data_IF_037695452984
#
_entry.id   IF_037695452984
#
_cell.length_a   1.000
_cell.length_b   1.000
_cell.length_c   1.000
_cell.angle_alpha   90.00
_cell.angle_beta   90.00
_cell.angle_gamma   90.00
#
_symmetry.space_group_name_H-M   'P 1'
#
loop_
_entity.id
_entity.type
_entity.pdbx_description
1 polymer ?
#
# COMPACT_ATOMS: atom_id res chain seq x y z
N UNK A 1 -2.62 18.79 8.32
CA UNK A 1 -3.59 17.49 8.24
C UNK A 1 -2.62 16.65 9.60
N UNK A 2 -2.98 16.28 10.39
CA UNK A 2 -2.06 14.98 11.11
C UNK A 2 -3.20 13.96 10.98
N UNK A 3 -2.50 13.01 10.02
CA UNK A 3 -2.12 11.22 9.98
C UNK A 3 -2.24 10.96 11.03
N UNK A 4 -3.34 10.76 12.37
CA UNK A 4 -2.73 10.09 13.24
C UNK A 4 -2.93 8.43 12.85
N UNK A 5 -2.09 8.15 12.70
CA UNK A 5 -1.77 6.32 12.61
C UNK A 5 -1.43 5.90 14.19
N UNK A 6 -1.53 6.59 15.30
CA UNK A 6 -2.23 6.40 16.07
C UNK A 6 -3.11 5.25 16.72
N UNK A 7 -4.37 5.61 15.50
CA UNK A 7 -5.22 4.83 15.65
C UNK A 7 -4.53 3.33 14.76
N UNK A 8 -3.44 3.01 14.91
CA UNK A 8 -2.89 1.16 14.84
C UNK A 8 -3.82 0.78 15.16
N UNK A 9 -4.69 0.59 16.53
CA UNK A 9 -5.82 -0.22 17.19
C UNK A 9 -7.07 0.27 16.44
N UNK A 10 -7.27 1.26 15.72
CA UNK A 10 -8.45 1.48 14.75
C UNK A 10 -8.13 1.25 13.21
N UNK A 11 -7.05 0.73 12.96
CA UNK A 11 -6.69 0.33 11.61
C UNK A 11 -6.98 -1.20 11.78
N UNK A 12 -6.78 -1.66 13.00
CA UNK A 12 -6.44 -3.24 13.16
C UNK A 12 -7.66 -3.73 13.14
N UNK A 13 -8.62 -2.84 14.04
CA UNK A 13 -10.30 -3.32 13.75
C UNK A 13 -10.88 -3.16 12.44
N UNK A 14 -10.56 -2.58 12.10
CA UNK A 14 -10.73 -2.46 10.42
C UNK A 14 -10.64 -3.58 9.48
N UNK A 15 -9.15 -3.57 9.64
CA UNK A 15 -8.48 -4.33 8.78
C UNK A 15 -8.49 -6.19 9.31
N UNK A 16 -8.70 -6.24 10.30
CA UNK A 16 -9.47 -7.93 10.97
C UNK A 16 -10.48 -8.04 10.21
N UNK A 17 -11.59 -7.09 10.46
CA UNK A 17 -13.00 -6.98 9.94
C UNK A 17 -12.68 -7.67 8.11
N UNK A 18 -12.26 -6.78 7.30
CA UNK A 18 -11.64 -7.26 6.12
C UNK A 18 -11.09 -8.54 6.22
N UNK A 19 -9.71 -8.95 6.47
CA UNK A 19 -9.36 -9.94 6.47
C UNK A 19 -10.16 -10.91 7.10
N UNK A 20 -11.42 -11.38 7.84
CA UNK A 20 -12.29 -12.28 8.02
C UNK A 20 -13.02 -12.67 6.80
N UNK A 21 -13.73 -11.56 6.01
CA UNK A 21 -14.47 -11.69 4.85
C UNK A 21 -13.66 -11.92 3.49
N UNK A 22 -12.18 -11.65 3.55
CA UNK A 22 -11.45 -12.09 2.07
C UNK A 22 -10.44 -13.22 2.54
N UNK A 23 -10.67 -13.88 3.35
CA UNK A 23 -9.26 -14.53 3.57
C UNK A 23 -7.99 -14.91 2.93
N UNK A 24 -8.30 -14.96 1.86
CA UNK A 24 -7.33 -15.71 0.46
C UNK A 24 -6.72 -14.98 -0.19
N UNK A 25 -7.02 -13.46 -0.18
CA UNK A 25 -6.08 -12.44 -1.25
C UNK A 25 -5.54 -11.22 -0.81
N UNK A 26 -6.73 -10.26 0.02
CA UNK A 26 -7.12 -9.05 -0.02
C UNK A 26 -7.41 -8.92 1.32
N UNK A 27 -6.82 -8.04 1.83
CA UNK A 27 -6.67 -7.37 3.07
C UNK A 27 -6.25 -5.76 2.71
N UNK A 28 -7.81 -5.01 3.06
CA UNK A 28 -7.98 -3.72 2.53
C UNK A 28 -8.36 -3.11 4.12
N UNK A 29 -7.74 -1.20 4.03
CA UNK A 29 -7.97 -0.45 5.23
C UNK A 29 -8.84 0.76 4.45
N UNK A 30 -9.46 1.34 5.28
CA UNK A 30 -10.02 2.99 4.80
C UNK A 30 -9.28 3.72 5.18
N UNK A 31 -8.71 4.99 4.61
CA UNK A 31 -8.37 5.93 4.76
C UNK A 31 -9.24 7.10 5.02
N UNK A 32 -9.24 7.09 6.46
CA UNK A 32 -10.00 8.67 6.88
C UNK A 32 -9.45 9.50 7.43
N UNK A 33 -9.65 10.47 6.82
CA UNK A 33 -9.80 11.83 7.65
C UNK A 33 -10.71 12.47 8.86
N UNK A 34 -10.05 11.81 10.40
CA UNK A 34 -10.55 12.46 11.73
C UNK A 34 -11.14 13.64 11.47
N UNK A 35 -10.65 14.50 10.98
CA UNK A 35 -11.13 15.95 11.24
C UNK A 35 -12.30 16.07 10.34
N UNK A 36 -12.73 15.63 8.98
CA UNK A 36 -13.81 15.89 8.10
C UNK A 36 -14.67 14.46 8.73
N UNK A 37 -13.98 13.20 9.34
CA UNK A 37 -14.84 12.17 8.91
C UNK A 37 -15.28 11.66 7.83
N UNK A 38 -13.97 11.84 6.98
CA UNK A 38 -14.59 11.26 5.56
C UNK A 38 -13.65 10.48 5.15
N UNK A 39 -13.62 9.28 4.25
CA UNK A 39 -13.04 8.49 3.84
C UNK A 39 -12.20 8.98 2.74
N UNK A 40 -11.57 9.01 2.60
CA UNK A 40 -10.55 9.88 1.40
C UNK A 40 -9.40 8.83 0.73
N UNK A 41 -9.21 7.34 1.02
CA UNK A 41 -8.43 6.89 0.48
C UNK A 41 -8.69 4.70 0.95
N UNK A 42 -7.95 4.01 0.32
CA UNK A 42 -7.61 2.66 0.40
C UNK A 42 -6.17 2.39 0.45
N UNK A 43 -5.82 1.57 1.82
CA UNK A 43 -4.35 0.84 1.30
C UNK A 43 -4.61 -0.54 1.87
N UNK A 44 -3.99 -1.63 1.21
CA UNK A 44 -4.28 -2.71 1.74
C UNK A 44 -2.86 -3.28 0.88
N UNK A 45 -3.39 -4.77 1.46
CA UNK A 45 -2.23 -6.19 0.35
C UNK A 45 -3.03 -6.87 -0.19
N UNK A 46 -2.91 -7.47 -1.44
CA UNK A 46 -3.09 -8.34 -2.20
C UNK A 46 -2.00 -9.53 -2.71
N UNK A 47 -2.28 -10.37 -3.29
CA UNK A 47 -1.42 -11.46 -3.84
C UNK A 47 -0.56 -11.86 -2.71
N UNK A 48 -1.16 -12.39 -1.59
CA UNK A 48 -0.50 -13.10 -0.60
C UNK A 48 -0.26 -14.06 -0.36
N UNK A 49 1.01 -14.32 -0.20
CA UNK A 49 1.67 -15.73 -0.03
C UNK A 49 2.22 -16.06 1.11
N UNK A 50 1.36 -16.66 2.07
CA UNK A 50 1.62 -17.19 3.48
C UNK A 50 3.40 -18.14 3.60
N UNK A 51 3.27 -19.17 2.69
CA UNK A 51 4.53 -19.37 2.27
C UNK A 51 5.85 -18.85 2.29
N UNK A 52 5.47 -17.96 1.15
CA UNK A 52 6.51 -17.15 1.26
C UNK A 52 6.79 -15.75 1.66
N UNK A 53 5.84 -15.39 2.79
CA UNK A 53 5.61 -14.58 3.29
C UNK A 53 5.72 -12.90 2.98
N UNK A 54 5.31 -12.96 1.30
CA UNK A 54 5.55 -12.09 0.64
C UNK A 54 3.76 -11.07 0.44
N UNK A 55 3.67 -10.32 -0.11
CA UNK A 55 2.29 -9.55 -0.01
C UNK A 55 2.89 -8.77 -1.54
N UNK A 56 1.79 -7.97 -1.71
CA UNK A 56 1.74 -6.70 -2.51
C UNK A 56 1.25 -5.63 -2.11
N UNK A 57 1.41 -4.29 -1.77
CA UNK A 57 0.70 -3.51 -1.58
C UNK A 57 -0.06 -2.83 -2.40
N UNK A 58 -1.29 -2.37 -2.39
CA UNK A 58 -1.68 -1.13 -2.91
C UNK A 58 -2.59 0.01 -2.32
N UNK A 59 -2.71 1.60 -2.98
CA UNK A 59 -3.08 2.20 -1.92
C UNK A 59 -3.80 2.84 -3.27
N UNK A 60 -4.70 3.95 -3.17
CA UNK A 60 -5.22 5.09 -3.67
C UNK A 60 -5.76 6.30 -2.71
N UNK A 61 -5.99 6.93 -3.01
CA UNK A 61 -6.13 8.80 -2.13
C UNK A 61 -6.67 9.50 -3.08
N UNK A 62 -7.81 10.25 -2.73
CA UNK A 62 -8.12 11.28 -3.32
C UNK A 62 -7.71 12.71 -3.47
N UNK A 63 -7.64 12.80 -5.15
CA UNK A 63 -6.91 14.25 -5.33
C UNK A 63 -6.47 14.77 -4.33
N UNK A 64 -7.56 15.63 -4.04
CA UNK A 64 -7.71 16.78 -2.98
C UNK A 64 -7.08 16.40 -2.09
N UNK A 65 -5.86 15.43 -1.87
CA UNK A 65 -5.44 15.28 -0.68
C UNK A 65 -4.18 14.76 -0.96
N UNK A 66 -3.75 14.98 -2.05
CA UNK A 66 -2.46 14.74 -2.90
C UNK A 66 -1.34 15.60 -2.43
N UNK A 67 -0.25 15.48 -2.68
CA UNK A 67 0.57 16.60 -2.29
C UNK A 67 0.71 17.08 -0.52
N UNK A 68 0.13 16.52 0.73
CA UNK A 68 -0.15 16.51 1.69
C UNK A 68 0.96 15.62 2.21
N UNK A 69 1.54 14.65 1.82
CA UNK A 69 2.86 14.01 2.58
C UNK A 69 1.74 12.43 3.27
N UNK A 70 0.52 12.32 3.24
CA UNK A 70 -0.27 11.66 3.67
C UNK A 70 -0.08 9.98 3.16
N UNK A 71 0.32 10.12 1.90
CA UNK A 71 0.42 8.87 1.06
C UNK A 71 1.58 8.09 1.56
N UNK A 72 2.89 9.01 2.11
CA UNK A 72 3.97 9.13 2.53
C UNK A 72 3.80 8.18 4.09
N UNK A 73 3.08 9.29 4.71
CA UNK A 73 2.77 8.41 6.15
C UNK A 73 1.67 7.31 6.15
N UNK A 74 1.03 7.48 5.48
CA UNK A 74 -0.21 5.81 5.42
C UNK A 74 0.65 4.87 4.80
N UNK A 75 1.60 5.29 3.51
CA UNK A 75 1.94 3.88 3.42
C UNK A 75 3.58 2.74 3.89
N UNK A 76 4.41 4.39 4.91
CA UNK A 76 5.31 3.86 5.80
C UNK A 76 4.61 3.25 7.18
N UNK A 77 4.10 3.96 7.62
CA UNK A 77 3.31 2.57 9.08
C UNK A 77 2.70 1.52 8.27
N UNK A 78 1.59 1.56 7.18
CA UNK A 78 0.49 0.46 7.51
C UNK A 78 1.75 -0.67 6.53
N UNK A 79 3.37 -0.59 5.99
CA UNK A 79 4.03 -1.28 5.69
C UNK A 79 4.82 -1.76 6.97
N UNK A 80 5.32 -1.03 7.60
CA UNK A 80 5.69 -1.48 9.20
C UNK A 80 4.98 -2.02 10.08
N UNK A 81 3.69 -1.74 9.86
CA UNK A 81 2.50 -2.70 10.63
C UNK A 81 2.38 -3.58 9.94
N UNK A 82 2.58 -4.20 8.79
CA UNK A 82 2.00 -5.25 8.25
C UNK A 82 3.24 -6.25 8.30
N UNK A 83 5.09 -5.73 8.79
CA UNK A 83 6.04 -6.56 8.76
C UNK A 83 5.64 -7.43 10.19
N UNK A 84 5.46 -6.69 10.83
CA UNK A 84 5.06 -6.99 12.74
C UNK A 84 3.94 -8.30 12.78
N UNK A 85 2.62 -7.50 12.44
CA UNK A 85 1.60 -7.53 12.52
C UNK A 85 1.23 -9.58 11.67
N UNK A 86 1.85 -8.99 10.59
CA UNK A 86 1.46 -10.14 9.80
C UNK A 86 2.99 -11.37 9.56
N UNK A 87 3.83 -11.03 9.99
CA UNK A 87 4.80 -11.34 9.77
C UNK A 87 5.46 -11.30 7.96
N UNK A 88 5.29 -10.56 7.37
CA UNK A 88 5.87 -10.57 5.94
C UNK A 88 7.01 -10.27 5.43
N UNK A 89 8.06 -10.88 5.27
CA UNK A 89 9.45 -10.79 5.17
C UNK A 89 9.64 -10.01 3.98
N UNK A 90 8.99 -9.92 3.15
CA UNK A 90 8.91 -8.80 1.93
C UNK A 90 7.57 -8.21 1.27
N UNK A 91 7.38 -6.63 1.09
CA UNK A 91 6.27 -6.13 0.48
C UNK A 91 6.83 -5.40 -0.91
N UNK A 92 6.19 -5.83 -1.64
CA UNK A 92 6.73 -5.24 -3.45
C UNK A 92 5.30 -4.07 -3.76
N UNK A 93 5.20 -3.70 -4.84
CA UNK A 93 4.30 -2.48 -5.22
C UNK A 93 4.82 -2.75 -6.75
N UNK A 94 3.49 -2.48 -7.65
CA UNK A 94 3.66 -2.34 -8.84
C UNK A 94 2.75 -1.52 -9.08
N UNK A 95 4.17 -0.39 -10.34
CA UNK A 95 3.49 0.99 -10.26
C UNK A 95 3.74 1.04 -11.98
N UNK A 96 2.57 2.22 -12.64
CA UNK A 96 2.67 2.46 -13.99
C UNK A 96 3.92 2.64 -14.41
N UNK A 97 4.75 3.06 -14.82
CA UNK A 97 5.84 3.18 -14.82
C UNK A 97 5.84 4.98 -15.39
N UNK A 98 4.86 5.70 -15.88
CA UNK A 98 4.68 6.87 -16.29
C UNK A 98 4.60 7.62 -15.03
N UNK A 99 3.64 6.65 -13.57
CA UNK A 99 3.33 7.09 -12.48
C UNK A 99 4.73 7.65 -11.25
N UNK A 100 5.43 8.80 -11.74
CA UNK A 100 6.44 9.16 -11.15
C UNK A 100 5.89 9.69 -9.06
N UNK A 101 5.02 10.06 -9.04
CA UNK A 101 4.17 10.42 -8.10
C UNK A 101 4.23 9.21 -6.93
N UNK A 102 3.44 8.13 -6.97
CA UNK A 102 3.48 6.60 -6.95
C UNK A 102 5.13 6.33 -6.61
N UNK A 103 5.33 6.72 -7.48
CA UNK A 103 7.35 5.76 -7.42
C UNK A 103 8.07 7.24 -6.35
N UNK A 104 7.93 8.09 -6.45
CA UNK A 104 8.79 8.99 -5.55
C UNK A 104 7.94 8.82 -3.90
N UNK A 105 6.41 8.55 -3.69
CA UNK A 105 6.13 7.87 -2.20
C UNK A 105 6.34 6.58 -1.99
N UNK A 106 7.02 5.64 -2.69
CA UNK A 106 7.52 4.44 -2.54
C UNK A 106 8.71 4.75 -2.22
N UNK A 107 9.66 5.44 -2.76
CA UNK A 107 10.93 5.41 -2.59
C UNK A 107 11.06 5.81 -1.49
N UNK A 108 10.23 6.79 -0.73
CA UNK A 108 10.13 7.77 0.15
C UNK A 108 9.80 7.16 1.42
N UNK A 109 9.09 5.71 1.29
CA UNK A 109 8.86 5.16 2.21
C UNK A 109 9.88 3.79 2.50
N UNK A 110 11.09 4.10 1.68
CA UNK A 110 12.43 2.67 1.36
C UNK A 110 11.80 1.70 0.89
N UNK A 111 11.05 1.84 -0.11
CA UNK A 111 11.05 0.83 -1.27
C UNK A 111 11.99 0.71 -1.86
N UNK A 112 12.77 0.19 -2.88
CA UNK A 112 13.72 -0.47 -3.58
C UNK A 112 13.69 -0.60 -4.98
N UNK A 113 13.51 -0.13 -6.04
CA UNK A 113 13.30 -0.45 -7.61
C UNK A 113 14.18 -1.44 -7.80
N UNK A 114 13.66 -2.76 -8.45
CA UNK A 114 14.04 -3.69 -8.41
C UNK A 114 13.87 -4.08 -9.92
N UNK A 115 12.82 -3.17 -10.77
CA UNK A 115 12.72 -3.58 -12.26
C UNK A 115 11.63 -3.27 -13.05
N UNK A 116 11.78 -3.40 -14.39
CA UNK A 116 10.67 -3.19 -14.80
C UNK A 116 9.62 -4.15 -15.73
N UNK A 117 8.55 -4.27 -15.59
CA UNK A 117 7.96 -5.48 -16.13
C UNK A 117 7.38 -4.50 -17.38
N UNK A 118 7.62 -5.05 -18.23
CA UNK A 118 7.23 -4.39 -19.92
C UNK A 118 5.79 -5.57 -20.14
N UNK A 119 4.88 -4.51 -20.39
CA UNK A 119 3.17 -5.61 -20.54
C UNK A 119 2.78 -6.24 -19.56
N UNK A 120 3.34 -5.64 -18.86
CA UNK A 120 2.85 -6.36 -17.60
C UNK A 120 1.00 -6.42 -16.92
N UNK A 121 0.26 -5.17 -17.40
CA UNK A 121 -1.20 -5.04 -17.39
C UNK A 121 -1.46 -4.49 -18.31
N UNK A 122 -2.82 -4.31 -18.98
CA UNK A 122 -3.82 -3.69 -19.55
C UNK A 122 -4.00 -2.09 -18.83
N UNK A 123 -3.80 -0.79 -19.80
CA UNK A 123 -4.02 -0.22 -18.91
C UNK A 123 -4.66 0.82 -20.24
N UNK A 124 -5.91 1.27 -19.74
CA UNK A 124 -6.83 1.79 -20.75
C UNK A 124 -6.85 1.13 -22.63
N UNK A 125 -7.07 -0.10 -22.60
CA UNK A 125 -6.63 -0.88 -23.53
C UNK A 125 -5.59 -0.56 -24.03
N UNK A 126 -4.22 -0.82 -23.66
CA UNK A 126 -3.64 -1.05 -24.04
C UNK A 126 -1.96 -1.64 -23.11
N UNK A 127 -1.48 -2.20 -23.34
CA UNK A 127 -0.11 -2.70 -22.56
C UNK A 127 0.40 -1.75 -21.78
N UNK A 128 0.52 -1.63 -20.56
CA UNK A 128 1.19 -0.84 -19.73
C UNK A 128 2.48 -1.63 -18.99
N UNK A 129 3.80 -0.64 -18.83
CA UNK A 129 4.69 -1.38 -18.44
C UNK A 129 4.85 -0.71 -16.82
N UNK A 130 5.17 -1.81 -15.97
CA UNK A 130 5.15 -1.68 -14.78
C UNK A 130 6.68 -0.99 -13.62
N UNK A 131 6.58 -0.54 -13.23
CA UNK A 131 8.09 -0.50 -12.22
C UNK A 131 7.58 -1.19 -10.96
N UNK A 132 8.61 -2.28 -10.79
CA UNK A 132 8.88 -3.20 -9.56
C UNK A 132 9.24 -2.29 -8.22
N UNK A 133 8.63 -2.16 -7.18
CA UNK A 133 9.46 -2.02 -6.47
C UNK A 133 9.45 -2.91 -4.59
N UNK A 134 10.12 -2.57 -3.97
CA UNK A 134 10.01 -4.18 -2.63
C UNK A 134 10.36 -3.30 -1.51
N UNK A 135 10.00 -3.77 -0.40
CA UNK A 135 11.03 -3.35 0.79
C UNK A 135 11.07 -4.58 1.89
N UNK A 136 11.97 -5.11 2.08
CA UNK A 136 12.54 -6.01 3.11
C UNK A 136 11.87 -5.61 4.59
N UNK A 137 11.75 -6.86 5.56
CA UNK A 137 11.28 -6.43 6.78
C UNK A 137 13.16 -5.90 7.36
N UNK A 138 13.66 -6.42 6.71
CA UNK A 138 15.16 -6.23 7.41
C UNK A 138 15.84 -4.80 6.87
N UNK A 139 15.28 -4.44 6.35
CA UNK A 139 15.76 -3.01 5.27
C UNK A 139 15.41 -1.88 6.61
#
# INVERSE_FOLDING_TARGET
MSWNLSSAADLNAQFDGYASTAPESIRRMAIVDERAGALIGTIGFHSISDVNRTAEIAYDLCPSHWGRGIARAVCTSVTTWAFVHYGFLRVQATVLASNARSARVLEACGYQYEGLLRSFRMVRGAPGDFALYARLATD
#
